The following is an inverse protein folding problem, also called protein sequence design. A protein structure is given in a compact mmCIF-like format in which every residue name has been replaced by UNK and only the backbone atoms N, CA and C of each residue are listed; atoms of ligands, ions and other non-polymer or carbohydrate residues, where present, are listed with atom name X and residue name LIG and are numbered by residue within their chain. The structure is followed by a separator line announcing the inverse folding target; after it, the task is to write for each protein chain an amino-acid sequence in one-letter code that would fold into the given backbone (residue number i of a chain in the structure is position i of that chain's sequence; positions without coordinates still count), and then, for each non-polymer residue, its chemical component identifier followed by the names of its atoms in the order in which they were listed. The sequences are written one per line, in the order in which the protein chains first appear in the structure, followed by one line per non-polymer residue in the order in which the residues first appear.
data_IF_647136374649
#
_entry.id   IF_647136374649
#
_cell.length_a   1.000
_cell.length_b   1.000
_cell.length_c   1.000
_cell.angle_alpha   90.00
_cell.angle_beta   90.00
_cell.angle_gamma   90.00
#
_symmetry.space_group_name_H-M   'P 1'
#
loop_
_entity.id
_entity.type
_entity.pdbx_description
1 polymer ?
#
# COMPACT_ATOMS: atom_id res chain seq x y z
N UNK A 1 -11.10 17.28 -12.14
CA UNK A 1 -11.67 17.86 -11.28
C UNK A 1 -13.19 17.73 -11.63
N UNK A 2 -14.09 17.25 -10.46
CA UNK A 2 -15.63 17.10 -10.55
C UNK A 2 -16.16 17.83 -9.74
N UNK A 3 -15.50 18.89 -8.80
CA UNK A 3 -16.24 19.90 -7.91
C UNK A 3 -15.67 21.77 -8.62
N UNK A 4 -16.38 22.53 -8.19
CA UNK A 4 -15.94 23.70 -8.41
C UNK A 4 -16.69 24.88 -7.31
N UNK A 5 -16.47 25.87 -7.06
CA UNK A 5 -16.90 26.60 -6.75
C UNK A 5 -18.24 27.33 -7.87
N UNK A 6 -19.07 28.36 -7.66
CA UNK A 6 -20.05 29.23 -8.37
C UNK A 6 -18.81 30.50 -8.04
N UNK A 7 -20.16 32.11 -8.69
CA UNK A 7 -19.77 33.31 -7.93
C UNK A 7 -19.68 33.70 -7.25
N UNK A 8 -20.88 32.79 -5.80
CA UNK A 8 -21.24 33.59 -4.63
C UNK A 8 -20.52 32.48 -3.47
N UNK A 9 -19.25 31.92 -4.25
CA UNK A 9 -18.36 30.53 -3.26
C UNK A 9 -19.11 29.12 -2.90
N UNK A 10 -20.24 29.00 -3.39
CA UNK A 10 -20.71 27.76 -3.20
C UNK A 10 -20.45 26.08 -3.89
N UNK A 11 -20.09 25.49 -3.17
CA UNK A 11 -19.57 24.31 -3.63
C UNK A 11 -20.75 23.64 -4.89
N UNK A 12 -20.33 23.39 -6.26
CA UNK A 12 -20.89 22.50 -7.15
C UNK A 12 -20.92 20.80 -7.01
N UNK A 13 -21.04 20.35 -7.21
CA UNK A 13 -21.16 18.74 -7.84
C UNK A 13 -21.34 18.78 -9.05
N UNK A 14 -20.73 17.94 -10.08
CA UNK A 14 -21.03 17.99 -11.37
C UNK A 14 -22.04 16.55 -11.08
N UNK A 15 -22.12 15.57 -10.88
CA UNK A 15 -23.11 14.60 -10.27
C UNK A 15 -24.34 14.78 -9.80
N UNK A 16 -24.37 15.81 -8.95
CA UNK A 16 -25.90 16.40 -8.07
C UNK A 16 -26.37 17.56 -8.87
N UNK A 17 -25.94 18.06 -9.76
CA UNK A 17 -26.60 19.16 -10.66
C UNK A 17 -26.43 18.88 -11.83
N UNK A 18 -27.75 19.09 -12.26
CA UNK A 18 -28.66 18.92 -13.55
C UNK A 18 -28.30 19.78 -14.45
N UNK A 19 -27.97 21.35 -13.72
CA UNK A 19 -27.79 22.60 -14.80
C UNK A 19 -26.74 23.44 -14.21
N UNK A 20 -25.74 23.23 -14.75
CA UNK A 20 -24.56 24.61 -14.21
C UNK A 20 -24.27 25.40 -15.29
N UNK A 21 -24.39 26.66 -14.88
CA UNK A 21 -23.74 28.16 -15.36
C UNK A 21 -22.65 28.68 -14.95
N UNK A 22 -21.94 29.05 -15.71
CA UNK A 22 -20.68 29.29 -15.09
C UNK A 22 -21.12 31.03 -14.13
N UNK A 23 -19.58 31.60 -13.87
CA UNK A 23 -18.31 31.35 -13.86
C UNK A 23 -18.23 30.18 -12.78
N UNK A 24 -17.42 29.19 -13.05
CA UNK A 24 -16.65 28.47 -12.18
C UNK A 24 -15.33 29.00 -11.36
N UNK A 25 -15.11 28.32 -10.04
CA UNK A 25 -13.87 28.61 -9.58
C UNK A 25 -13.26 27.53 -8.88
N UNK A 26 -11.80 27.60 -8.86
CA UNK A 26 -11.01 26.07 -8.37
C UNK A 26 -11.09 26.41 -6.30
N UNK A 27 -11.84 25.18 -6.29
CA UNK A 27 -11.91 25.59 -4.20
C UNK A 27 -10.74 25.61 -3.78
N UNK A 28 -9.34 25.04 -4.41
CA UNK A 28 -7.81 25.63 -4.00
C UNK A 28 -7.14 26.97 -3.98
N UNK A 29 -7.09 27.10 -5.43
CA UNK A 29 -6.65 28.29 -6.11
C UNK A 29 -7.63 29.54 -6.14
N UNK A 30 -8.86 29.25 -6.38
CA UNK A 30 -9.64 30.04 -6.40
C UNK A 30 -9.81 30.89 -8.05
N UNK A 31 -8.63 30.28 -8.63
CA UNK A 31 -8.38 30.47 -9.95
C UNK A 31 -10.01 29.79 -10.99
N UNK A 32 -10.03 30.73 -12.80
CA UNK A 32 -11.02 30.03 -13.21
C UNK A 32 -11.23 29.04 -13.55
N UNK A 33 -12.40 28.13 -14.03
CA UNK A 33 -12.28 26.80 -14.53
C UNK A 33 -13.01 27.01 -15.93
N UNK A 34 -13.11 25.97 -16.22
CA UNK A 34 -13.80 25.65 -17.70
C UNK A 34 -14.18 24.64 -17.64
N UNK A 35 -16.11 24.40 -17.75
CA UNK A 35 -16.68 22.91 -17.72
C UNK A 35 -16.17 22.22 -18.99
N UNK A 36 -15.42 21.34 -19.47
CA UNK A 36 -15.29 20.33 -20.35
C UNK A 36 -16.45 19.29 -20.21
N UNK A 37 -17.67 19.62 -21.49
CA UNK A 37 -18.72 18.29 -21.48
C UNK A 37 -18.44 17.99 -23.03
N UNK A 38 -17.95 17.22 -23.35
CA UNK A 38 -18.20 15.75 -24.07
C UNK A 38 -18.99 15.07 -24.58
N UNK A 39 -19.57 14.22 -25.84
CA UNK A 39 -19.94 13.06 -26.13
C UNK A 39 -19.59 11.85 -25.67
N UNK A 40 -18.01 11.93 -25.46
CA UNK A 40 -17.38 10.74 -24.60
C UNK A 40 -16.35 10.95 -23.57
N UNK A 41 -16.03 11.86 -23.32
CA UNK A 41 -15.32 12.09 -21.77
C UNK A 41 -16.26 12.77 -20.75
N UNK A 42 -15.83 12.11 -19.79
CA UNK A 42 -16.60 12.33 -18.14
C UNK A 42 -16.41 13.81 -18.31
N UNK A 43 -17.71 14.39 -18.38
CA UNK A 43 -17.81 15.91 -17.37
C UNK A 43 -16.88 16.44 -16.80
N UNK A 44 -16.26 17.04 -16.86
CA UNK A 44 -15.23 17.73 -15.54
C UNK A 44 -14.62 19.14 -16.06
N UNK A 45 -14.30 19.70 -14.78
CA UNK A 45 -13.49 20.98 -14.67
C UNK A 45 -12.63 21.20 -14.35
N UNK A 46 -11.66 21.94 -15.69
CA UNK A 46 -10.17 22.15 -15.74
C UNK A 46 -10.07 23.28 -15.83
N UNK A 47 -8.93 23.93 -15.62
CA UNK A 47 -8.52 25.26 -15.33
C UNK A 47 -7.98 25.67 -16.85
N UNK A 48 -8.67 27.18 -16.64
CA UNK A 48 -8.56 28.11 -17.79
C UNK A 48 -7.23 28.70 -18.23
N UNK A 49 -5.90 28.57 -16.58
CA UNK A 49 -4.99 29.10 -17.04
C UNK A 49 -4.22 27.87 -15.74
N UNK A 50 -3.41 27.34 -16.22
CA UNK A 50 -2.38 26.91 -14.90
C UNK A 50 -1.76 27.34 -13.99
N UNK A 51 -1.82 28.58 -14.27
CA UNK A 51 -1.03 29.84 -13.54
C UNK A 51 -0.99 29.29 -11.61
N UNK A 52 -0.32 29.05 -11.16
CA UNK A 52 -0.45 29.34 -9.61
C UNK A 52 -1.61 28.19 -8.92
N UNK A 53 -1.33 26.82 -9.32
CA UNK A 53 -2.67 25.92 -8.48
C UNK A 53 -1.46 24.73 -7.81
N UNK A 54 -0.95 24.50 -6.80
CA UNK A 54 0.07 23.80 -6.11
C UNK A 54 -0.95 22.10 -6.15
N UNK A 55 -2.45 22.63 -5.83
CA UNK A 55 -2.99 21.54 -5.43
C UNK A 55 -3.64 20.53 -6.34
N UNK A 56 -2.80 21.45 -7.78
CA UNK A 56 -3.72 20.63 -8.95
C UNK A 56 -2.97 19.03 -9.15
N UNK A 57 -3.64 18.14 -9.50
CA UNK A 57 -3.05 17.18 -10.32
C UNK A 57 -2.99 17.31 -11.89
N UNK A 58 -1.60 17.07 -12.31
CA UNK A 58 -1.92 17.05 -13.94
C UNK A 58 -2.96 16.67 -14.42
N UNK A 59 -3.72 16.85 -15.53
CA UNK A 59 -4.92 15.77 -16.19
C UNK A 59 -5.06 14.95 -15.88
N UNK A 60 -5.88 14.54 -14.77
CA UNK A 60 -6.18 13.39 -14.46
C UNK A 60 -6.64 12.49 -15.25
N UNK A 61 -6.19 11.43 -15.90
CA UNK A 61 -7.07 10.09 -16.69
C UNK A 61 -8.19 9.83 -16.35
N UNK A 62 -9.11 9.67 -17.33
CA UNK A 62 -10.46 8.87 -17.61
C UNK A 62 -10.83 8.02 -16.50
N UNK A 63 -9.39 7.03 -16.53
CA UNK A 63 -9.21 5.91 -15.25
C UNK A 63 -9.54 6.66 -14.16
N UNK A 64 -8.89 7.72 -13.46
CA UNK A 64 -8.56 8.13 -12.02
C UNK A 64 -10.26 8.77 -11.91
N UNK A 65 -10.59 9.99 -13.11
CA UNK A 65 -12.01 10.37 -13.11
C UNK A 65 -13.02 9.46 -12.98
N UNK A 66 -12.90 8.15 -13.39
CA UNK A 66 -13.96 7.17 -13.84
C UNK A 66 -14.07 6.56 -12.10
N UNK A 67 -13.02 6.04 -11.65
CA UNK A 67 -12.41 5.32 -10.17
C UNK A 67 -12.94 6.18 -8.92
N UNK A 68 -12.83 7.74 -9.47
CA UNK A 68 -13.58 8.48 -8.03
C UNK A 68 -14.57 8.71 -8.05
N UNK A 69 -15.79 8.58 -9.48
CA UNK A 69 -17.28 8.41 -9.78
C UNK A 69 -17.89 7.39 -9.11
N UNK A 70 -17.11 6.20 -9.55
CA UNK A 70 -17.50 5.14 -8.94
C UNK A 70 -17.37 4.59 -7.83
N UNK A 71 -16.19 5.14 -7.02
CA UNK A 71 -16.12 5.24 -5.54
C UNK A 71 -16.84 6.27 -4.73
N UNK A 72 -17.08 7.23 -4.86
CA UNK A 72 -18.06 8.05 -4.61
C UNK A 72 -19.43 7.88 -4.44
N UNK A 73 -19.75 7.10 -5.47
CA UNK A 73 -21.30 6.64 -5.33
C UNK A 73 -21.48 5.47 -4.82
N UNK A 74 -20.68 4.61 -4.78
CA UNK A 74 -20.36 3.57 -3.68
C UNK A 74 -20.61 3.86 -2.16
N UNK A 75 -19.58 4.59 -2.04
CA UNK A 75 -19.49 5.33 -0.55
C UNK A 75 -20.88 5.52 -0.32
N UNK A 76 -21.60 6.62 -1.24
CA UNK A 76 -22.72 7.44 -0.66
C UNK A 76 -23.66 6.68 -0.84
N UNK A 77 -24.34 5.29 -0.85
CA UNK A 77 -25.15 4.44 -0.69
C UNK A 77 -25.26 4.12 0.69
N UNK A 78 -24.18 4.37 1.78
CA UNK A 78 -24.49 3.80 3.19
C UNK A 78 -23.33 4.98 3.97
N UNK A 79 -22.55 5.87 3.59
CA UNK A 79 -21.49 6.63 4.12
C UNK A 79 -21.92 8.33 3.82
N UNK A 80 -21.56 9.34 5.14
CA UNK A 80 -21.14 10.57 4.18
C UNK A 80 -20.15 10.51 3.32
N UNK A 81 -20.06 11.02 2.22
CA UNK A 81 -18.62 10.99 1.67
C UNK A 81 -18.84 12.73 0.62
N UNK A 82 -17.86 13.48 1.24
CA UNK A 82 -17.64 14.60 0.65
C UNK A 82 -16.67 14.26 -1.03
N UNK A 83 -16.77 14.58 -2.15
CA UNK A 83 -16.46 14.46 -3.33
C UNK A 83 -15.26 15.84 -3.68
N UNK A 84 -13.59 15.33 -3.72
CA UNK A 84 -12.38 16.46 -3.84
C UNK A 84 -12.69 17.75 -3.02
N UNK A 85 -12.48 17.05 -1.41
CA UNK A 85 -12.79 17.75 -0.02
C UNK A 85 -11.06 18.54 0.06
N UNK A 86 -11.12 19.80 -0.24
CA UNK A 86 -10.01 20.56 -0.55
C UNK A 86 -10.06 20.89 1.44
N UNK A 87 -8.82 20.64 1.88
CA UNK A 87 -8.51 20.67 3.10
C UNK A 87 -7.24 21.80 3.44
N UNK A 88 -7.75 23.36 3.67
CA UNK A 88 -7.19 23.98 3.84
C UNK A 88 -5.92 24.01 4.46
N UNK A 89 -6.10 23.76 5.46
CA UNK A 89 -4.98 23.16 6.80
C UNK A 89 -3.45 22.82 6.37
N UNK A 90 -3.54 21.63 5.18
CA UNK A 90 -2.71 21.07 4.87
C UNK A 90 -2.87 21.56 3.56
N UNK A 91 -3.27 22.29 2.91
CA UNK A 91 -3.48 22.55 1.20
C UNK A 91 -3.53 21.68 0.30
N UNK A 92 -4.47 20.57 0.69
CA UNK A 92 -3.86 19.14 0.07
C UNK A 92 -6.06 19.00 -0.41
N UNK A 93 -5.92 18.00 -1.74
CA UNK A 93 -7.45 18.19 -1.75
C UNK A 93 -7.70 16.31 -1.89
N UNK A 94 -8.47 15.50 -1.12
CA UNK A 94 -8.94 14.41 -0.74
C UNK A 94 -9.69 13.97 -1.86
N UNK A 95 -9.66 12.92 -2.90
CA UNK A 95 -10.42 12.41 -3.86
C UNK A 95 -11.64 12.05 -3.40
N UNK A 96 -12.27 11.55 -2.31
CA UNK A 96 -12.94 11.26 -1.38
C UNK A 96 -12.79 11.53 0.24
N UNK A 97 -13.12 12.84 0.83
CA UNK A 97 -13.42 12.30 2.02
C UNK A 97 -15.09 11.60 2.94
N UNK A 98 -14.09 10.30 3.91
CA UNK A 98 -15.82 9.57 3.90
C UNK A 98 -15.81 10.01 5.66
N UNK A 99 -17.09 9.99 5.96
CA UNK A 99 -17.31 10.03 7.16
C UNK A 99 -16.59 11.30 8.22
N UNK A 100 -15.90 12.40 7.17
CA UNK A 100 -14.98 13.45 8.17
C UNK A 100 -13.93 13.14 8.47
N UNK A 101 -13.58 11.49 8.35
CA UNK A 101 -12.19 11.12 9.08
C UNK A 101 -11.05 10.56 8.19
N UNK A 102 -11.78 9.77 7.12
CA UNK A 102 -10.86 8.71 6.04
C UNK A 102 -10.71 9.48 5.05
N UNK A 103 -10.03 9.91 4.36
CA UNK A 103 -9.48 10.67 3.08
C UNK A 103 -9.42 9.37 2.22
N UNK A 104 -9.95 9.14 1.34
CA UNK A 104 -9.53 8.33 0.46
C UNK A 104 -8.72 8.75 -0.87
N UNK A 105 -7.46 8.74 -1.54
CA UNK A 105 -6.54 8.60 -2.28
C UNK A 105 -6.37 7.64 -3.80
N UNK A 106 -6.49 7.94 -4.58
CA UNK A 106 -6.97 7.36 -6.01
C UNK A 106 -5.52 7.68 -6.60
N UNK A 107 -4.40 6.78 -6.77
CA UNK A 107 -3.29 6.80 -7.57
C UNK A 107 -3.36 5.72 -8.74
N UNK A 108 -3.43 6.71 -9.53
CA UNK A 108 -3.40 6.20 -11.12
C UNK A 108 -1.94 6.38 -11.66
N UNK A 109 -0.93 6.71 -11.72
CA UNK A 109 0.30 6.93 -12.51
C UNK A 109 1.73 7.02 -11.06
N UNK A 110 2.87 6.90 -11.20
CA UNK A 110 3.61 7.25 -10.19
C UNK A 110 3.99 8.06 -9.36
N UNK A 111 3.74 8.38 -8.36
CA UNK A 111 4.42 9.72 -7.19
C UNK A 111 5.89 9.30 -6.72
N UNK A 112 6.39 10.89 -7.05
CA UNK A 112 7.25 10.55 -5.92
C UNK A 112 7.77 10.27 -4.71
N UNK A 113 8.36 9.48 -3.93
CA UNK A 113 8.00 9.20 -2.09
C UNK A 113 7.84 9.97 -0.99
N UNK A 114 8.86 10.91 -1.82
CA UNK A 114 8.56 12.64 -0.79
C UNK A 114 7.29 12.99 -1.05
N UNK A 115 6.61 12.84 -2.11
CA UNK A 115 5.31 13.56 -2.14
C UNK A 115 4.32 12.63 -1.70
N UNK A 116 4.61 11.51 -1.66
CA UNK A 116 3.76 10.20 -0.68
C UNK A 116 3.37 10.61 0.55
N UNK A 117 5.10 10.51 1.01
CA UNK A 117 5.57 11.03 2.34
C UNK A 117 4.68 12.34 2.92
N UNK A 118 5.25 13.17 1.95
CA UNK A 118 4.46 14.81 2.58
C UNK A 118 2.85 14.39 2.60
N UNK A 119 1.93 13.96 1.67
CA UNK A 119 0.75 13.78 1.65
C UNK A 119 0.32 13.10 2.70
N UNK A 120 1.02 12.13 3.34
CA UNK A 120 0.06 10.75 3.94
C UNK A 120 0.81 11.35 5.54
N UNK A 121 1.86 12.16 5.74
CA UNK A 121 2.10 12.46 7.17
C UNK A 121 1.66 13.93 7.94
N UNK A 122 0.50 15.12 6.18
CA UNK A 122 0.10 16.20 6.94
C UNK A 122 -1.34 15.92 6.97
N UNK A 123 -1.81 14.43 6.58
CA UNK A 123 -3.20 13.78 6.78
C UNK A 123 -3.04 13.39 8.35
N UNK A 124 -2.24 12.66 8.42
CA UNK A 124 -2.18 11.86 9.87
C UNK A 124 -2.31 13.29 10.80
N UNK A 125 -1.23 14.08 10.82
CA UNK A 125 -1.12 15.13 11.56
C UNK A 125 -2.19 15.98 11.96
N UNK A 126 -3.32 16.09 11.13
CA UNK A 126 -4.51 16.47 11.33
C UNK A 126 -5.41 15.82 11.57
N UNK A 127 -5.40 14.66 12.23
CA UNK A 127 -5.95 13.68 12.53
C UNK A 127 -6.80 12.69 11.94
N UNK A 128 -6.54 12.80 10.62
CA UNK A 128 -7.04 11.83 9.58
C UNK A 128 -6.77 10.48 9.17
N UNK A 129 -7.33 9.13 8.85
CA UNK A 129 -6.63 8.30 8.12
C UNK A 129 -6.49 8.45 6.83
N UNK A 130 -5.58 8.26 6.14
CA UNK A 130 -5.32 7.84 4.84
C UNK A 130 -5.23 6.67 4.15
N UNK A 131 -6.07 5.85 3.11
CA UNK A 131 -6.08 5.03 2.19
C UNK A 131 -5.65 5.15 0.80
N UNK A 132 -4.58 5.14 0.48
CA UNK A 132 -4.05 5.03 -0.74
C UNK A 132 -5.09 3.92 -1.84
N UNK A 133 -5.80 4.03 -2.69
CA UNK A 133 -6.03 3.24 -3.56
C UNK A 133 -5.31 3.41 -4.97
N UNK A 134 -5.27 1.87 -5.81
CA UNK A 134 -4.13 2.05 -6.41
C UNK A 134 -4.67 1.53 -8.33
N UNK A 135 -4.61 2.37 -9.16
CA UNK A 135 -5.37 2.12 -10.28
C UNK A 135 -3.73 1.45 -11.15
N UNK A 136 -4.22 0.87 -12.47
CA UNK A 136 -3.61 -0.25 -12.96
C UNK A 136 -2.30 -0.07 -13.36
N UNK A 137 -1.58 1.12 -13.39
CA UNK A 137 0.15 1.38 -13.96
C UNK A 137 0.62 0.86 -12.61
N UNK A 138 0.41 0.97 -11.41
CA UNK A 138 0.96 0.64 -10.23
C UNK A 138 0.35 -0.30 -9.37
N UNK A 139 -0.59 -1.20 -9.88
CA UNK A 139 -0.30 -2.57 -9.45
C UNK A 139 0.93 -3.31 -9.60
N UNK A 140 0.98 -4.48 -8.42
CA UNK A 140 2.04 -5.24 -8.25
C UNK A 140 2.26 -6.23 -9.49
N UNK A 141 4.00 -5.81 -9.90
CA UNK A 141 4.10 -6.56 -10.81
C UNK A 141 5.36 -7.69 -10.39
N UNK A 142 6.22 -7.80 -11.46
CA UNK A 142 7.42 -9.05 -11.16
C UNK A 142 8.32 -8.44 -10.04
N UNK A 143 8.78 -7.29 -9.77
CA UNK A 143 8.95 -7.04 -8.50
C UNK A 143 8.37 -5.74 -7.70
N UNK A 144 8.80 -5.49 -6.38
CA UNK A 144 7.95 -4.41 -5.49
C UNK A 144 8.97 -3.36 -5.70
N UNK A 145 8.32 -1.98 -6.59
CA UNK A 145 8.99 -0.49 -6.70
C UNK A 145 9.29 -0.01 -5.16
N UNK A 146 10.21 1.06 -4.91
CA UNK A 146 9.92 1.69 -3.77
C UNK A 146 9.10 2.33 -3.49
N UNK A 147 8.07 2.82 -4.46
CA UNK A 147 6.78 3.08 -4.58
C UNK A 147 5.97 2.27 -4.26
N UNK A 148 5.50 1.01 -4.52
CA UNK A 148 4.71 0.32 -4.02
C UNK A 148 4.78 -0.48 -2.83
N UNK A 149 6.40 -0.50 -2.36
CA UNK A 149 6.58 -0.71 -1.28
C UNK A 149 6.20 0.59 0.12
N UNK A 150 5.99 1.59 -0.30
CA UNK A 150 5.39 2.54 0.99
C UNK A 150 4.40 2.91 0.41
N UNK A 151 3.24 1.95 -0.33
CA UNK A 151 1.88 2.23 -0.76
C UNK A 151 1.63 0.85 0.29
N UNK A 152 2.04 -0.16 0.50
CA UNK A 152 2.26 -1.56 1.85
C UNK A 152 1.39 -0.63 2.66
N UNK A 153 -0.15 -1.19 3.23
CA UNK A 153 -0.03 -1.48 4.47
C UNK A 153 0.23 -2.62 5.33
N UNK A 154 0.05 -2.89 6.61
CA UNK A 154 -0.13 -3.77 7.71
C UNK A 154 -1.04 -4.09 8.34
N UNK A 155 -1.26 -5.37 8.98
CA UNK A 155 -2.20 -6.28 9.53
C UNK A 155 -1.72 -7.30 10.24
N UNK A 156 -2.27 -7.56 11.15
CA UNK A 156 -1.78 -8.97 12.06
C UNK A 156 -2.59 -10.42 11.17
N UNK A 157 -3.25 -9.97 10.51
CA UNK A 157 -4.27 -11.19 10.12
C UNK A 157 -4.38 -10.62 8.26
N UNK A 158 -3.46 -9.81 7.99
CA UNK A 158 -3.14 -10.39 6.57
C UNK A 158 -1.65 -9.82 6.44
N UNK A 159 -1.01 -9.47 7.53
CA UNK A 159 0.33 -8.98 6.70
C UNK A 159 0.42 -7.97 5.77
N UNK A 160 1.61 -8.15 4.99
CA UNK A 160 1.55 -6.46 4.44
C UNK A 160 0.39 -7.00 3.38
N UNK A 161 -0.16 -6.06 2.81
CA UNK A 161 -1.58 -6.11 2.19
C UNK A 161 -1.65 -4.87 1.45
N UNK A 162 -2.14 -4.50 0.34
CA UNK A 162 -2.08 -3.65 -1.22
C UNK A 162 -3.55 -4.04 -1.38
N UNK A 163 -3.73 -2.64 -2.01
CA UNK A 163 -5.14 -1.99 -2.46
C UNK A 163 -5.32 -1.90 -3.99
N UNK A 164 -5.98 -2.65 -4.93
CA UNK A 164 -5.94 -2.55 -6.24
C UNK A 164 -7.46 -2.06 -6.87
N UNK A 165 -7.41 -1.09 -7.80
CA UNK A 165 -8.86 -0.55 -8.39
C UNK A 165 -8.73 -1.60 -9.68
N UNK A 166 -9.79 -1.94 -10.27
CA UNK A 166 -9.67 -2.28 -11.69
C UNK A 166 -10.68 -1.46 -12.54
N UNK A 167 -10.59 -0.46 -12.82
CA UNK A 167 -11.92 0.47 -13.46
C UNK A 167 -12.65 -0.45 -14.61
N UNK A 168 -12.18 -1.06 -15.27
CA UNK A 168 -12.20 -2.16 -16.09
C UNK A 168 -13.19 -3.24 -15.92
N UNK A 169 -12.97 -3.70 -15.09
CA UNK A 169 -13.73 -5.27 -14.83
C UNK A 169 -14.56 -4.97 -13.47
N UNK A 170 -14.76 -3.44 -12.70
CA UNK A 170 -15.36 -3.20 -11.67
C UNK A 170 -15.13 -4.00 -10.41
N UNK A 171 -14.04 -3.78 -10.57
CA UNK A 171 -13.44 -4.70 -9.46
C UNK A 171 -12.34 -4.10 -8.11
N UNK A 172 -12.98 -4.31 -6.84
CA UNK A 172 -11.89 -3.84 -5.89
C UNK A 172 -10.85 -5.16 -5.45
N UNK A 173 -9.23 -5.42 -5.58
CA UNK A 173 -8.91 -6.22 -5.47
C UNK A 173 -8.03 -5.98 -3.84
N UNK A 174 -8.12 -6.59 -3.16
CA UNK A 174 -6.85 -6.84 -1.66
C UNK A 174 -6.10 -7.98 -2.33
N UNK A 175 -4.45 -7.89 -2.37
CA UNK A 175 -3.43 -7.91 -2.58
C UNK A 175 -3.04 -8.54 -0.68
N UNK A 176 -3.28 -9.55 -0.21
CA UNK A 176 -2.60 -10.10 1.38
C UNK A 176 -1.28 -11.07 0.74
N UNK A 177 -1.01 -11.12 2.36
CA UNK A 177 0.33 -11.93 2.90
C UNK A 177 0.92 -11.74 1.47
N UNK A 178 1.72 -10.86 1.39
CA UNK A 178 2.55 -10.46 0.20
C UNK A 178 4.23 -10.69 1.04
N UNK A 179 4.37 -11.47 0.63
CA UNK A 179 6.06 -12.02 0.60
C UNK A 179 6.79 -11.89 -0.44
N UNK A 180 8.47 -11.81 -0.77
CA UNK A 180 8.85 -11.83 -1.61
C UNK A 180 10.20 -12.22 -1.75
N UNK A 181 10.96 -12.88 -2.75
CA UNK A 181 12.36 -13.68 -2.80
C UNK A 181 13.60 -12.57 -2.63
N UNK A 182 14.94 -13.60 -2.68
CA UNK A 182 15.88 -12.57 -2.45
C UNK A 182 16.24 -12.00 -4.23
N UNK A 183 15.57 -12.46 -4.86
CA UNK A 183 15.50 -11.71 -6.27
C UNK A 183 14.38 -10.71 -6.44
N UNK A 184 13.53 -10.05 -5.41
CA UNK A 184 12.80 -9.34 -5.28
C UNK A 184 11.31 -9.54 -5.72
N UNK A 185 11.24 -10.67 -6.20
CA UNK A 185 9.88 -11.31 -6.74
C UNK A 185 8.63 -11.29 -5.81
N UNK A 186 7.25 -10.66 -5.71
CA UNK A 186 6.19 -10.80 -4.77
C UNK A 186 5.63 -12.02 -4.99
N UNK A 187 4.87 -12.41 -3.66
CA UNK A 187 3.96 -13.47 -4.12
C UNK A 187 2.72 -13.32 -2.87
N UNK A 188 1.68 -13.78 -3.48
CA UNK A 188 0.78 -12.84 -2.53
C UNK A 188 -0.72 -13.62 -2.70
N UNK A 189 -1.71 -13.56 -1.84
CA UNK A 189 -3.20 -13.58 -2.06
C UNK A 189 -3.90 -12.89 -2.97
N UNK A 190 -4.45 -12.99 -3.24
CA UNK A 190 -5.90 -12.09 -4.35
C UNK A 190 -6.64 -12.36 -3.91
N UNK A 191 -7.94 -11.64 -3.49
CA UNK A 191 -9.37 -11.71 -2.90
C UNK A 191 -9.62 -10.65 -3.87
N UNK A 192 -10.67 -10.84 -5.11
CA UNK A 192 -11.49 -10.07 -5.72
C UNK A 192 -13.30 -9.26 -5.61
N UNK A 193 -13.30 -8.29 -5.28
CA UNK A 193 -15.01 -7.78 -4.75
C UNK A 193 -15.45 -7.10 -6.25
N UNK A 194 -16.61 -7.18 -6.90
CA UNK A 194 -17.28 -6.68 -7.59
C UNK A 194 -18.14 -5.23 -6.61
N UNK A 195 -17.68 -4.26 -7.58
CA UNK A 195 -18.26 -2.67 -7.00
C UNK A 195 -19.95 -3.01 -6.48
N UNK A 196 -20.16 -2.12 -5.73
CA UNK A 196 -21.62 -2.37 -5.76
C UNK A 196 -22.46 -3.20 -5.00
N UNK A 197 -21.72 -4.43 -4.90
CA UNK A 197 -22.22 -5.38 -4.00
C UNK A 197 -22.17 -5.78 -3.08
N UNK A 198 -21.26 -5.28 -2.15
CA UNK A 198 -20.99 -5.65 -0.21
C UNK A 198 -20.49 -3.75 -0.08
N UNK A 199 -20.51 -3.33 1.05
CA UNK A 199 -20.50 -2.19 1.88
C UNK A 199 -19.16 -1.71 1.56
N UNK A 200 -18.51 -1.05 0.49
CA UNK A 200 -17.23 -0.70 0.19
C UNK A 200 -16.59 -0.37 1.68
N UNK A 201 -17.28 0.43 2.68
CA UNK A 201 -15.87 0.35 3.88
C UNK A 201 -16.01 -0.89 4.79
N UNK A 202 -17.05 -1.36 5.10
CA UNK A 202 -17.22 -2.89 5.25
C UNK A 202 -16.00 -3.84 4.40
N UNK A 203 -15.98 -3.96 3.25
CA UNK A 203 -14.90 -4.53 2.35
C UNK A 203 -13.16 -3.79 2.73
N UNK A 204 -13.13 -2.67 3.12
CA UNK A 204 -11.64 -2.04 3.00
C UNK A 204 -11.32 -2.77 4.94
N UNK A 205 -12.46 -3.26 5.57
CA UNK A 205 -12.09 -3.58 6.96
C UNK A 205 -11.84 -4.87 6.60
N UNK A 206 -11.65 -5.68 5.50
CA UNK A 206 -11.31 -7.09 5.50
C UNK A 206 -9.90 -7.26 5.76
N UNK A 207 -8.83 -6.52 5.96
CA UNK A 207 -7.56 -6.57 6.47
C UNK A 207 -7.59 -6.41 8.05
N UNK A 208 -8.86 -6.45 8.63
CA UNK A 208 -8.48 -6.43 10.26
C UNK A 208 -9.43 -7.59 11.19
N UNK A 209 -10.34 -8.22 9.97
CA UNK A 209 -11.39 -9.08 10.02
C UNK A 209 -10.56 -10.09 11.02
N UNK A 210 -10.93 -10.83 12.25
CA UNK A 210 -10.31 -11.91 13.22
C UNK A 210 -10.98 -13.43 12.17
N UNK A 211 -10.15 -14.49 12.21
CA UNK A 211 -10.63 -15.50 11.99
C UNK A 211 -10.43 -16.81 10.83
N UNK A 212 -9.76 -16.07 10.01
CA UNK A 212 -8.86 -16.73 8.64
C UNK A 212 -7.44 -16.91 8.77
N UNK A 213 -7.79 -18.10 9.19
CA UNK A 213 -6.02 -19.06 9.19
C UNK A 213 -5.54 -19.19 7.64
N UNK A 214 -5.31 -18.14 7.29
CA UNK A 214 -4.59 -17.42 6.18
C UNK A 214 -3.29 -18.37 5.72
N UNK A 215 -3.17 -18.95 4.53
CA UNK A 215 -1.67 -19.47 4.31
C UNK A 215 -1.52 -19.25 2.70
N UNK A 216 -0.46 -19.34 1.97
CA UNK A 216 -0.29 -19.37 1.01
C UNK A 216 0.89 -20.66 0.89
N UNK A 217 0.81 -21.23 -0.13
CA UNK A 217 1.94 -21.49 -0.73
C UNK A 217 2.98 -21.51 -1.21
N UNK A 218 4.02 -21.93 -1.41
CA UNK A 218 5.06 -21.39 -1.52
C UNK A 218 6.19 -22.45 -2.74
N UNK A 219 5.94 -21.17 -3.81
CA UNK A 219 6.88 -22.13 -4.72
C UNK A 219 8.35 -22.50 -4.96
N UNK A 220 8.75 -23.62 -5.29
CA UNK A 220 10.12 -23.76 -5.09
C UNK A 220 11.04 -22.56 -5.74
N UNK A 221 12.38 -22.75 -4.87
CA UNK A 221 13.28 -21.69 -5.75
C UNK A 221 14.72 -22.63 -5.93
N UNK A 222 14.18 -22.38 -7.16
CA UNK A 222 15.52 -23.87 -8.03
C UNK A 222 16.41 -22.47 -8.82
N UNK A 223 17.95 -22.93 -8.31
CA UNK A 223 19.22 -22.71 -8.59
C UNK A 223 19.59 -21.03 -7.65
N UNK A 224 19.29 -20.92 -6.25
CA UNK A 224 19.52 -19.76 -5.78
C UNK A 224 20.81 -19.55 -5.68
N UNK A 225 21.67 -20.56 -5.16
CA UNK A 225 23.20 -21.02 -4.76
C UNK A 225 23.67 -20.03 -6.51
N UNK A 226 23.26 -20.86 -7.62
CA UNK A 226 24.07 -20.27 -8.84
C UNK A 226 23.51 -18.37 -9.08
N UNK A 227 22.38 -18.24 -8.57
CA UNK A 227 22.09 -17.13 -8.82
C UNK A 227 23.08 -15.80 -7.67
N UNK A 228 22.95 -16.20 -6.39
CA UNK A 228 23.66 -15.75 -5.63
C UNK A 228 25.90 -15.73 -6.07
N UNK A 229 26.01 -16.63 -6.60
CA UNK A 229 27.27 -16.80 -7.41
C UNK A 229 27.11 -15.55 -8.32
N UNK A 230 26.58 -15.77 -9.41
CA UNK A 230 26.21 -14.82 -10.48
C UNK A 230 26.39 -13.50 -10.00
N UNK A 231 25.91 -12.93 -8.84
CA UNK A 231 25.59 -11.73 -8.43
C UNK A 231 26.86 -11.30 -7.79
N UNK A 232 27.11 -12.23 -7.05
CA UNK A 232 29.06 -12.05 -6.63
C UNK A 232 29.92 -11.77 -7.67
N UNK A 233 29.96 -12.88 -8.54
CA UNK A 233 30.64 -12.41 -9.52
C UNK A 233 31.14 -11.64 -10.24
N UNK A 234 29.93 -10.92 -10.78
CA UNK A 234 29.50 -9.75 -11.56
C UNK A 234 29.27 -8.44 -10.41
N UNK A 235 29.83 -8.52 -9.50
CA UNK A 235 30.05 -7.71 -8.06
C UNK A 235 29.02 -6.48 -8.15
N UNK A 236 27.48 -7.46 -7.58
CA UNK A 236 26.32 -6.33 -7.81
C UNK A 236 26.61 -6.17 -6.20
N UNK A 237 26.64 -4.32 -6.22
CA UNK A 237 26.82 -3.89 -4.85
C UNK A 237 25.98 -4.08 -3.36
N UNK A 238 24.58 -4.28 -3.67
CA UNK A 238 23.78 -5.44 -2.84
C UNK A 238 24.54 -6.33 -2.29
N UNK A 239 24.91 -7.25 -3.60
CA UNK A 239 25.38 -8.50 -2.68
C UNK A 239 26.73 -9.02 -2.32
N UNK A 240 27.55 -8.08 -2.55
CA UNK A 240 28.78 -7.44 -2.15
C UNK A 240 28.47 -7.15 -0.91
N UNK A 241 27.48 -6.36 -0.29
CA UNK A 241 27.75 -5.91 1.25
C UNK A 241 26.84 -6.94 2.22
N UNK A 242 26.42 -7.79 1.54
CA UNK A 242 25.32 -9.00 1.76
C UNK A 242 26.83 -10.02 2.40
N UNK A 243 27.88 -10.27 1.17
CA UNK A 243 28.77 -10.94 1.39
C UNK A 243 29.83 -10.54 2.55
N UNK A 244 30.36 -9.32 2.22
CA UNK A 244 30.71 -8.39 3.35
C UNK A 244 30.86 -8.84 4.96
N UNK A 245 29.54 -9.03 5.46
CA UNK A 245 28.88 -9.01 6.28
C UNK A 245 29.44 -10.68 7.10
N UNK A 246 29.40 -11.56 6.26
CA UNK A 246 29.94 -12.66 6.32
C UNK A 246 30.94 -12.85 6.07
N UNK A 247 31.87 -12.24 5.66
CA UNK A 247 33.57 -12.61 5.75
C UNK A 247 34.13 -11.66 7.22
N UNK A 248 33.45 -10.38 7.32
CA UNK A 248 33.52 -10.11 8.79
C UNK A 248 33.60 -10.92 10.23
N UNK A 249 32.89 -12.24 9.95
CA UNK A 249 32.44 -13.66 10.77
C UNK A 249 33.74 -14.75 10.82
N UNK A 250 34.16 -14.72 8.98
CA UNK A 250 35.21 -15.44 8.81
C UNK A 250 34.21 -16.38 8.38
N UNK A 251 33.32 -16.60 7.60
CA UNK A 251 32.09 -16.89 6.99
C UNK A 251 31.76 -16.43 5.59
N UNK A 252 31.19 -17.65 4.44
CA UNK A 252 31.07 -17.22 3.15
C UNK A 252 29.28 -17.47 2.96
N UNK A 253 28.95 -16.08 2.36
CA UNK A 253 27.20 -16.33 1.99
C UNK A 253 27.04 -17.81 1.23
N UNK A 254 28.05 -18.27 0.39
CA UNK A 254 27.66 -19.57 -0.59
C UNK A 254 27.69 -20.63 0.20
N UNK A 255 28.02 -20.77 1.70
CA UNK A 255 28.17 -21.63 2.31
C UNK A 255 26.68 -22.14 3.33
N UNK A 256 25.98 -20.96 2.89
CA UNK A 256 24.30 -21.20 3.45
C UNK A 256 23.84 -22.58 2.81
N UNK A 257 22.73 -22.99 3.55
CA UNK A 257 21.89 -24.03 3.11
C UNK A 257 20.97 -23.21 1.27
N UNK A 258 21.22 -23.53 0.90
CA UNK A 258 20.40 -22.89 -0.54
C UNK A 258 19.33 -23.73 -1.20
N UNK A 259 18.95 -25.02 0.00
CA UNK A 259 17.94 -26.02 -0.37
C UNK A 259 16.64 -25.58 -0.14
N UNK A 260 16.80 -24.42 1.17
CA UNK A 260 15.81 -23.51 1.83
C UNK A 260 15.24 -23.01 0.83
N UNK A 261 14.19 -22.71 1.10
CA UNK A 261 13.18 -21.81 0.86
C UNK A 261 13.33 -20.46 1.09
N UNK A 262 13.88 -19.01 0.70
CA UNK A 262 13.87 -17.90 1.04
C UNK A 262 12.85 -17.68 0.58
N UNK A 263 11.79 -16.69 1.04
CA UNK A 263 10.66 -16.23 1.23
C UNK A 263 10.78 -15.50 2.45
N UNK A 264 10.57 -14.22 2.34
CA UNK A 264 10.65 -12.85 3.53
C UNK A 264 9.12 -11.91 3.27
N UNK A 265 8.40 -11.36 4.18
CA UNK A 265 7.96 -10.48 4.45
C UNK A 265 8.62 -9.30 4.19
N UNK A 266 8.02 -8.23 3.36
CA UNK A 266 8.92 -6.97 2.55
C UNK A 266 9.72 -6.32 3.71
N UNK A 267 10.07 -5.78 3.90
CA UNK A 267 11.50 -5.07 4.36
C UNK A 267 12.62 -6.04 5.55
N UNK A 268 11.94 -7.50 5.36
CA UNK A 268 13.33 -8.79 6.27
C UNK A 268 14.31 -9.33 5.51
N UNK A 269 15.27 -9.08 5.93
CA UNK A 269 16.66 -9.35 4.84
C UNK A 269 16.64 -10.75 5.84
N UNK A 270 16.68 -11.67 5.48
CA UNK A 270 16.77 -13.21 6.04
C UNK A 270 18.19 -13.43 5.98
N UNK A 271 19.36 -13.03 4.93
CA UNK A 271 20.76 -12.89 4.84
C UNK A 271 21.17 -12.18 5.60
N UNK A 272 20.58 -11.10 6.40
CA UNK A 272 21.26 -10.36 7.22
C UNK A 272 20.64 -10.02 8.92
N UNK A 273 19.32 -10.59 8.54
CA UNK A 273 18.56 -9.80 9.72
C UNK A 273 19.18 -10.35 11.39
N UNK A 274 20.26 -11.16 11.58
CA UNK A 274 21.05 -11.71 12.64
C UNK A 274 22.53 -10.63 12.67
N UNK A 275 22.37 -10.08 11.71
CA UNK A 275 23.96 -8.56 12.03
C UNK A 275 23.44 -7.61 12.63
N UNK A 276 23.66 -7.35 13.43
CA UNK A 276 23.96 -5.73 14.42
C UNK A 276 23.21 -4.81 14.05
N UNK A 277 23.88 -4.40 12.73
CA UNK A 277 23.61 -3.22 12.42
C UNK A 277 22.97 -3.29 10.82
N UNK A 278 21.82 -4.19 10.55
CA UNK A 278 21.22 -4.49 9.44
C UNK A 278 19.94 -2.87 9.50
N UNK A 279 19.87 -1.76 8.81
CA UNK A 279 18.84 -0.98 8.34
C UNK A 279 17.67 -1.54 8.30
N UNK A 280 16.34 -1.62 9.38
CA UNK A 280 15.31 -1.89 8.56
C UNK A 280 14.29 -0.88 7.63
N UNK A 281 13.92 -1.29 6.79
CA UNK A 281 13.16 -0.84 6.10
C UNK A 281 11.49 -0.29 5.72
N UNK A 282 11.66 0.90 6.04
CA UNK A 282 10.82 1.87 6.98
C UNK A 282 9.31 1.93 5.51
N UNK A 283 8.37 1.66 6.06
CA UNK A 283 6.96 1.91 5.26
C UNK A 283 5.83 3.21 5.67
N UNK A 284 5.94 3.97 5.11
CA UNK A 284 4.95 5.31 5.52
C UNK A 284 3.67 5.27 5.87
N UNK A 285 2.81 3.66 5.46
CA UNK A 285 1.61 3.52 5.96
C UNK A 285 1.83 2.62 6.44
N UNK A 286 3.11 2.21 7.36
CA UNK A 286 2.73 1.35 8.84
C UNK A 286 3.53 1.96 9.76
N UNK A 287 2.43 2.04 10.50
CA UNK A 287 2.72 3.30 12.36
C UNK A 287 2.92 2.00 13.18
N UNK A 288 3.53 0.65 12.93
CA UNK A 288 3.43 0.09 14.02
C UNK A 288 4.92 -0.80 13.62
N UNK A 289 5.52 -0.96 15.11
CA UNK A 289 7.17 -1.70 14.94
C UNK A 289 6.59 -2.90 14.26
N UNK A 290 7.43 -3.46 13.30
CA UNK A 290 7.21 -4.62 12.89
C UNK A 290 8.26 -5.80 13.31
N UNK A 291 9.01 -5.31 14.37
CA UNK A 291 10.14 -6.12 15.16
C UNK A 291 9.41 -7.13 15.63
N UNK A 292 8.49 -7.64 16.39
CA UNK A 292 8.01 -8.45 16.86
C UNK A 292 7.68 -9.64 16.27
N UNK A 293 7.07 -8.97 14.81
CA UNK A 293 7.12 -9.84 13.56
C UNK A 293 7.75 -10.60 12.90
N UNK A 294 9.09 -9.87 12.61
CA UNK A 294 10.40 -9.92 11.79
C UNK A 294 10.69 -10.85 12.79
N UNK A 295 11.23 -10.53 14.23
CA UNK A 295 11.76 -11.76 15.22
C UNK A 295 10.90 -13.33 14.96
N UNK A 296 9.82 -13.33 15.02
CA UNK A 296 9.27 -14.60 15.66
C UNK A 296 9.30 -14.98 13.83
N UNK A 297 8.87 -14.60 13.01
CA UNK A 297 8.85 -15.47 11.34
C UNK A 297 10.54 -15.50 11.10
N UNK A 298 11.47 -14.89 11.89
CA UNK A 298 13.20 -15.29 11.31
C UNK A 298 13.25 -16.66 12.35
N UNK A 299 13.04 -16.19 13.70
CA UNK A 299 13.17 -17.54 14.96
C UNK A 299 12.71 -19.03 14.07
N UNK A 300 11.42 -18.49 13.52
CA UNK A 300 10.63 -19.47 12.72
C UNK A 300 11.19 -20.09 11.16
N UNK A 301 11.84 -19.60 10.28
CA UNK A 301 12.53 -19.56 9.40
C UNK A 301 13.78 -20.21 9.90
N UNK A 302 14.58 -20.19 10.80
CA UNK A 302 15.44 -20.84 11.25
C UNK A 302 15.21 -22.45 11.06
N UNK A 303 14.40 -22.39 12.02
CA UNK A 303 13.89 -23.85 12.71
C UNK A 303 13.16 -24.43 11.45
N UNK A 304 12.71 -24.83 11.01
CA UNK A 304 12.15 -25.23 9.91
C UNK A 304 12.19 -24.63 8.42
N UNK A 305 11.93 -25.33 7.40
CA UNK A 305 11.39 -25.19 5.97
C UNK A 305 10.25 -24.92 5.78
N UNK A 306 9.63 -23.40 5.23
CA UNK A 306 8.33 -23.28 5.14
C UNK A 306 7.79 -23.88 3.56
N UNK A 307 6.83 -24.59 3.44
CA UNK A 307 6.07 -25.18 2.64
C UNK A 307 5.07 -24.27 2.36
N UNK A 308 4.47 -23.46 3.56
CA UNK A 308 3.46 -22.43 3.18
C UNK A 308 3.75 -20.98 4.43
N UNK A 309 3.26 -20.05 3.79
CA UNK A 309 3.59 -18.46 4.93
C UNK A 309 2.22 -18.16 5.30
N UNK A 310 2.15 -17.78 6.30
CA UNK A 310 0.88 -17.49 7.15
C UNK A 310 1.02 -16.07 7.49
N UNK A 311 0.00 -15.79 8.15
CA UNK A 311 -0.21 -14.50 8.82
C UNK A 311 0.08 -14.08 9.87
N UNK A 312 1.09 -12.87 10.17
CA UNK A 312 1.83 -12.44 11.53
C UNK A 312 1.33 -13.27 12.74
N UNK A 313 -0.17 -13.00 13.10
CA UNK A 313 -0.44 -13.80 14.18
C UNK A 313 -0.33 -15.16 14.48
N UNK A 314 -0.03 -16.13 13.33
CA UNK A 314 0.32 -17.48 13.33
C UNK A 314 1.66 -17.61 13.94
N UNK A 315 2.54 -16.53 13.44
CA UNK A 315 4.24 -16.77 13.79
C UNK A 315 4.35 -16.32 15.46
N UNK A 316 3.51 -15.08 15.50
CA UNK A 316 3.60 -14.97 16.93
C UNK A 316 2.80 -16.24 18.10
N UNK A 317 1.82 -16.82 17.51
CA UNK A 317 1.37 -18.01 18.52
C UNK A 317 2.40 -19.42 18.68
N UNK A 318 3.19 -19.47 17.28
CA UNK A 318 4.30 -20.87 17.54
C UNK A 318 5.29 -20.42 18.03
N UNK A 319 5.98 -19.28 17.90
CA UNK A 319 6.55 -18.49 19.14
C UNK A 319 6.56 -18.55 20.79
N UNK A 320 5.40 -18.60 20.92
CA UNK A 320 4.92 -18.45 22.38
C UNK A 320 5.24 -19.98 22.75
N UNK A 321 4.26 -21.17 21.75
CA UNK A 321 4.10 -22.40 21.98
C UNK A 321 6.14 -22.93 21.80
N UNK A 322 6.91 -22.81 20.94
CA UNK A 322 8.21 -22.97 21.00
C UNK A 322 8.82 -22.64 22.83
N UNK A 323 8.24 -21.34 23.03
CA UNK A 323 9.06 -20.49 24.37
C UNK A 323 8.64 -21.45 25.57
N UNK A 324 7.06 -22.20 25.65
CA UNK A 324 6.68 -22.79 26.68
C UNK A 324 7.55 -24.24 26.59
N UNK A 325 8.03 -24.98 25.31
CA UNK A 325 8.27 -25.99 25.34
C UNK A 325 9.36 -26.14 25.72
N UNK A 326 10.57 -24.94 25.44
CA UNK A 326 12.00 -24.77 25.40
C UNK A 326 11.98 -24.65 27.12
N UNK A 327 11.06 -24.21 28.34
CA UNK A 327 11.04 -24.11 29.16
C UNK A 327 11.25 -22.63 29.39
N UNK A 328 11.29 -21.48 28.84
CA UNK A 328 11.24 -20.04 29.56
C UNK A 328 10.97 -18.92 30.05
N UNK A 329 9.16 -19.97 30.13
CA UNK A 329 8.35 -19.04 30.95
C UNK A 329 8.35 -18.86 31.91
N UNK A 330 9.42 -17.50 32.68
CA UNK A 330 9.50 -17.24 33.64
C UNK A 330 7.96 -16.50 33.99
N UNK A 331 6.25 -16.81 33.94
CA UNK A 331 5.11 -16.43 34.52
C UNK A 331 5.67 -15.43 35.97
N UNK A 332 6.06 -14.16 35.70
CA UNK A 332 5.47 -13.53 36.68
C UNK A 332 4.13 -13.00 36.54
N UNK A 333 3.45 -13.42 37.17
CA UNK A 333 2.09 -13.17 37.46
C UNK A 333 1.93 -11.98 38.55
N UNK A 334 1.49 -10.84 38.17
CA UNK A 334 1.05 -9.42 38.83
C UNK A 334 -0.24 -8.89 38.22
#
# INVERSE_FOLDING_TARGET
MLIALDKDGKTINLLDSTSINGPFYCPACKTALRLKKGKIKIPHFAHVSLQNCDSWSENESAQHLGLKLSLYQWFKEKEKVELEKYVPEIKQTADLLVNDKLAIEIQCSPLSLQRLEERTVSYKEMGYYVLWLQGRDLWLKNTLSPLQKNLLYYSAERGFYFWELDWNRKKLRLKSLIYQDLKGRPIYLTEEFDFFQESLLDLLRQPFRKGKNLSLDVPKQEELQLFVQKQLYYQVPKWLKVQEKYYEQGRNVLDLNWKKSYWSPPGLNLLTFDFADDTRESFFQVDISLEKYYHSFYESFQLQEHERLHTPSFYAIIKDKNKVENGEWNGKKT
#
